data_IF_872274019868
#
_entry.id   IF_872274019868
#
_cell.length_a   1.000
_cell.length_b   1.000
_cell.length_c   1.000
_cell.angle_alpha   90.00
_cell.angle_beta   90.00
_cell.angle_gamma   90.00
#
_symmetry.space_group_name_H-M   'P 1'
#
loop_
_entity.id
_entity.type
_entity.pdbx_description
1 polymer ?
#
# COMPACT_ATOMS: atom_id res chain seq x y z
N UNK A 1 19.76 -26.70 -15.55
CA UNK A 1 18.45 -27.83 -15.18
C UNK A 1 17.39 -27.48 -15.32
N UNK A 2 16.25 -27.59 -15.77
CA UNK A 2 15.08 -26.54 -15.69
C UNK A 2 14.51 -27.49 -14.68
N UNK A 3 13.66 -26.80 -13.71
CA UNK A 3 13.00 -27.46 -12.31
C UNK A 3 11.86 -28.12 -12.92
N UNK A 4 11.16 -27.72 -14.22
CA UNK A 4 10.17 -28.54 -14.58
C UNK A 4 10.53 -29.98 -15.35
N UNK A 5 11.91 -30.22 -15.72
CA UNK A 5 12.44 -31.26 -16.06
C UNK A 5 12.58 -32.49 -15.29
N UNK A 6 12.86 -31.41 -14.03
CA UNK A 6 13.24 -32.51 -12.57
C UNK A 6 12.23 -33.21 -12.22
N UNK A 7 11.02 -32.75 -11.94
CA UNK A 7 9.51 -33.15 -11.50
C UNK A 7 9.64 -35.32 -11.22
N UNK A 8 8.89 -35.13 -10.55
CA UNK A 8 8.87 -36.80 -10.62
C UNK A 8 8.17 -37.12 -11.60
N UNK A 9 7.99 -38.61 -12.59
CA UNK A 9 7.34 -39.10 -13.25
C UNK A 9 6.17 -38.82 -13.38
N UNK A 10 5.47 -39.00 -12.55
CA UNK A 10 3.88 -39.55 -12.28
C UNK A 10 3.29 -37.66 -12.38
N UNK A 11 4.09 -36.65 -12.70
CA UNK A 11 3.43 -35.17 -12.30
C UNK A 11 3.29 -35.09 -14.22
N UNK A 12 3.89 -35.83 -15.18
CA UNK A 12 3.76 -35.76 -16.81
C UNK A 12 2.70 -35.40 -16.89
N UNK A 13 1.88 -36.02 -16.66
CA UNK A 13 0.28 -36.11 -17.14
C UNK A 13 -0.73 -34.94 -16.46
N UNK A 14 -0.11 -34.39 -15.46
CA UNK A 14 -0.73 -33.26 -14.62
C UNK A 14 -1.32 -32.23 -15.75
N UNK A 15 -2.31 -32.14 -15.08
CA UNK A 15 -2.86 -30.35 -16.31
C UNK A 15 -2.29 -29.65 -15.69
N UNK A 16 -2.24 -28.54 -16.43
CA UNK A 16 -1.15 -26.93 -15.73
C UNK A 16 -1.25 -26.75 -14.67
N UNK A 17 -2.75 -26.49 -14.30
CA UNK A 17 -3.22 -25.76 -12.96
C UNK A 17 -2.98 -26.71 -12.05
N UNK A 18 -2.97 -28.12 -11.84
CA UNK A 18 -2.18 -29.31 -11.03
C UNK A 18 -0.70 -28.49 -10.96
N UNK A 19 0.33 -28.64 -12.09
CA UNK A 19 1.54 -27.80 -12.05
C UNK A 19 1.69 -26.89 -11.29
N UNK A 20 0.88 -25.95 -11.62
CA UNK A 20 1.21 -24.07 -10.99
C UNK A 20 0.99 -24.73 -9.35
N UNK A 21 -0.13 -25.52 -8.98
CA UNK A 21 -0.60 -25.76 -7.72
C UNK A 21 0.65 -26.09 -6.68
N UNK A 22 1.08 -27.44 -7.50
CA UNK A 22 2.02 -28.10 -6.98
C UNK A 22 3.63 -26.88 -6.63
N UNK A 23 3.98 -26.55 -8.26
CA UNK A 23 5.09 -25.48 -7.83
C UNK A 23 4.78 -24.49 -6.62
N UNK A 24 3.52 -24.11 -6.45
CA UNK A 24 3.64 -22.66 -5.39
C UNK A 24 3.54 -23.33 -4.22
N UNK A 25 2.80 -24.45 -4.26
CA UNK A 25 2.94 -25.20 -2.47
C UNK A 25 4.94 -25.43 -2.40
N UNK A 26 5.48 -25.72 -3.27
CA UNK A 26 6.84 -25.78 -3.15
C UNK A 26 7.89 -24.73 -2.77
N UNK A 27 7.60 -23.70 -3.41
CA UNK A 27 8.23 -22.50 -3.37
C UNK A 27 7.35 -21.63 -1.82
N UNK A 28 6.43 -22.08 -1.32
CA UNK A 28 6.38 -21.92 -0.26
C UNK A 28 6.41 -22.51 0.98
N UNK A 29 6.95 -23.76 0.40
CA UNK A 29 7.70 -24.66 1.76
C UNK A 29 9.19 -24.32 1.65
N UNK A 30 9.64 -24.36 0.28
CA UNK A 30 11.18 -23.58 0.48
C UNK A 30 11.41 -22.23 1.31
N UNK A 31 10.72 -21.41 1.35
CA UNK A 31 10.10 -20.02 1.67
C UNK A 31 10.74 -20.10 3.02
N UNK A 32 9.73 -21.06 3.81
CA UNK A 32 9.67 -21.54 4.98
C UNK A 32 10.68 -22.23 5.61
N UNK A 33 12.07 -22.98 5.37
CA UNK A 33 12.50 -23.84 5.71
C UNK A 33 14.33 -23.54 4.63
N UNK A 34 14.10 -21.96 4.17
CA UNK A 34 15.42 -21.87 3.40
C UNK A 34 16.24 -20.96 4.29
N UNK A 35 17.47 -21.26 4.84
CA UNK A 35 18.12 -21.28 5.93
C UNK A 35 19.71 -20.67 5.13
N UNK A 36 20.02 -20.94 3.88
CA UNK A 36 20.79 -20.75 3.66
C UNK A 36 21.03 -20.03 2.07
N UNK A 37 22.24 -19.57 1.82
CA UNK A 37 22.62 -18.63 0.88
C UNK A 37 22.25 -19.48 -0.59
N UNK A 38 22.48 -20.98 -0.86
CA UNK A 38 22.61 -21.80 -1.82
C UNK A 38 20.97 -21.52 -2.30
N UNK A 39 20.15 -22.59 -0.58
CA UNK A 39 19.06 -22.69 -0.65
C UNK A 39 17.74 -21.33 -1.44
N UNK A 40 18.45 -20.17 -0.83
CA UNK A 40 17.73 -19.07 -1.49
C UNK A 40 18.14 -18.76 -2.94
N UNK A 41 18.88 -19.19 -3.50
CA UNK A 41 19.65 -18.91 -4.74
C UNK A 41 18.92 -20.02 -5.85
N UNK A 42 18.15 -21.11 -4.75
CA UNK A 42 17.35 -22.46 -5.60
C UNK A 42 16.19 -21.59 -5.57
N UNK A 43 15.44 -21.53 -4.79
CA UNK A 43 14.55 -20.83 -4.33
C UNK A 43 13.89 -19.82 -5.09
N UNK A 44 14.93 -18.96 -5.23
CA UNK A 44 15.32 -17.76 -7.19
C UNK A 44 14.66 -18.10 -7.95
N UNK A 45 15.78 -18.69 -8.46
CA UNK A 45 15.68 -19.58 -9.63
C UNK A 45 14.40 -20.42 -10.14
N UNK A 46 13.87 -21.09 -9.18
CA UNK A 46 12.81 -22.11 -9.67
C UNK A 46 11.71 -21.17 -9.71
N UNK A 47 11.35 -20.15 -8.27
CA UNK A 47 10.15 -19.10 -8.35
C UNK A 47 10.27 -18.39 -10.18
N UNK A 48 11.59 -17.63 -10.39
CA UNK A 48 11.84 -17.33 -11.64
C UNK A 48 10.97 -17.90 -12.94
N UNK A 49 11.55 -19.54 -13.36
CA UNK A 49 10.92 -20.22 -13.45
C UNK A 49 9.71 -20.97 -14.03
N UNK A 50 9.10 -20.64 -12.79
CA UNK A 50 7.59 -20.77 -12.46
C UNK A 50 6.83 -19.59 -13.14
N UNK A 51 7.38 -18.19 -12.49
CA UNK A 51 6.89 -17.07 -13.47
C UNK A 51 7.20 -16.94 -14.79
N UNK A 52 7.86 -17.61 -15.33
CA UNK A 52 8.39 -17.49 -16.63
C UNK A 52 7.22 -18.55 -17.41
N UNK A 53 6.82 -19.86 -16.73
CA UNK A 53 6.06 -20.46 -17.37
C UNK A 53 4.70 -19.94 -17.37
N UNK A 54 4.31 -19.30 -16.32
CA UNK A 54 2.58 -19.00 -15.76
C UNK A 54 2.56 -17.73 -16.03
N UNK A 55 3.48 -16.86 -15.37
CA UNK A 55 3.09 -15.45 -16.32
C UNK A 55 3.68 -14.85 -17.00
N UNK A 56 3.53 -15.50 -18.15
CA UNK A 56 3.65 -14.77 -19.45
C UNK A 56 2.29 -13.90 -19.90
N UNK A 57 2.03 -12.75 -20.59
CA UNK A 57 1.46 -12.17 -21.15
C UNK A 57 0.21 -13.05 -22.03
N UNK A 58 -1.04 -13.07 -21.81
CA UNK A 58 -2.06 -14.20 -22.61
C UNK A 58 -1.77 -15.54 -22.35
N UNK A 59 -1.48 -16.23 -20.95
CA UNK A 59 -1.40 -17.15 -20.18
C UNK A 59 -2.62 -17.05 -18.92
N UNK A 60 -3.47 -17.91 -18.87
CA UNK A 60 -4.51 -18.15 -18.14
C UNK A 60 -4.29 -17.98 -16.82
N UNK A 61 -3.04 -18.25 -16.73
CA UNK A 61 -2.78 -17.89 -15.10
C UNK A 61 -2.00 -16.50 -14.52
N UNK A 62 -2.12 -15.77 -15.88
CA UNK A 62 -1.72 -14.44 -15.99
C UNK A 62 -1.53 -13.57 -14.62
N UNK A 63 -3.18 -13.42 -14.09
CA UNK A 63 -3.90 -12.91 -13.01
C UNK A 63 -4.19 -13.59 -11.98
N UNK A 64 -3.79 -14.86 -12.14
CA UNK A 64 -4.11 -16.03 -11.16
C UNK A 64 -3.87 -15.47 -9.62
N UNK A 65 -4.36 -15.80 -8.79
CA UNK A 65 -3.79 -15.17 -7.27
C UNK A 65 -2.85 -16.00 -6.65
N UNK A 66 -2.25 -17.04 -7.04
CA UNK A 66 -0.98 -18.67 -7.21
C UNK A 66 -0.10 -17.66 -7.49
N UNK A 67 -0.06 -16.67 -8.25
CA UNK A 67 0.87 -15.99 -8.92
C UNK A 67 1.69 -15.09 -8.48
N UNK A 68 0.85 -14.37 -7.45
CA UNK A 68 0.93 -13.58 -6.99
C UNK A 68 1.87 -13.89 -5.76
N UNK A 69 1.76 -15.16 -5.44
CA UNK A 69 2.64 -15.54 -4.39
C UNK A 69 4.26 -15.61 -4.93
N UNK A 70 4.18 -16.23 -5.89
CA UNK A 70 5.52 -16.16 -7.20
C UNK A 70 5.90 -14.96 -7.02
N UNK A 71 5.15 -13.78 -7.15
CA UNK A 71 5.91 -12.75 -7.38
C UNK A 71 6.25 -12.24 -6.17
N UNK A 72 5.82 -12.38 -4.87
CA UNK A 72 5.74 -12.28 -3.60
C UNK A 72 7.54 -12.92 -3.20
N UNK A 73 7.22 -14.19 -3.86
CA UNK A 73 8.49 -14.87 -2.82
C UNK A 73 9.71 -14.38 -3.94
N UNK A 74 9.17 -14.07 -5.15
CA UNK A 74 11.00 -13.52 -6.17
C UNK A 74 11.26 -11.85 -5.38
N UNK A 75 10.11 -11.30 -5.10
CA UNK A 75 10.49 -9.68 -4.28
C UNK A 75 11.38 -10.22 -2.70
N UNK A 76 10.79 -11.12 -2.46
CA UNK A 76 11.45 -11.59 -0.90
C UNK A 76 12.99 -11.61 -1.38
N UNK A 77 13.56 -12.45 -2.20
CA UNK A 77 14.56 -12.88 -2.34
C UNK A 77 15.51 -12.24 -3.73
N UNK A 78 14.98 -11.14 -4.17
CA UNK A 78 15.77 -10.17 -5.20
C UNK A 78 16.34 -9.02 -4.05
N UNK A 79 18.01 -9.42 -4.48
CA UNK A 79 18.42 -8.59 -3.66
C UNK A 79 19.13 -7.06 -4.23
N UNK A 80 18.58 -7.12 -5.51
CA UNK A 80 18.41 -5.73 -6.62
C UNK A 80 17.39 -4.66 -6.81
N UNK A 81 16.14 -5.80 -6.65
CA UNK A 81 14.75 -4.92 -7.12
C UNK A 81 13.92 -4.93 -5.44
N UNK A 82 13.66 -6.00 -4.76
CA UNK A 82 13.36 -6.13 -3.53
C UNK A 82 11.66 -6.23 -4.22
N UNK A 83 10.60 -6.68 -2.83
CA UNK A 83 9.58 -6.62 -3.31
C UNK A 83 8.84 -5.31 -3.73
N UNK A 84 9.16 -3.94 -3.56
CA UNK A 84 8.58 -3.01 -4.57
C UNK A 84 8.71 -2.83 -5.70
N UNK A 85 10.10 -3.42 -6.06
CA UNK A 85 10.28 -2.94 -7.60
C UNK A 85 9.83 -4.46 -8.20
N UNK A 86 9.72 -5.48 -7.68
CA UNK A 86 8.91 -6.58 -8.19
C UNK A 86 7.36 -6.45 -8.19
N UNK A 87 6.72 -5.79 -7.55
CA UNK A 87 5.30 -5.65 -7.65
C UNK A 87 4.64 -4.03 -8.54
N UNK A 88 5.89 -3.14 -8.72
CA UNK A 88 5.60 -1.90 -9.76
C UNK A 88 6.02 -2.65 -10.86
N UNK A 89 6.45 -3.37 -11.29
CA UNK A 89 6.86 -4.18 -12.70
C UNK A 89 6.03 -5.07 -12.78
N UNK A 90 5.50 -5.55 -12.17
CA UNK A 90 3.95 -6.58 -12.32
C UNK A 90 2.64 -5.62 -12.85
N UNK A 91 2.50 -4.21 -11.92
CA UNK A 91 1.63 -3.40 -12.59
C UNK A 91 1.92 -3.24 -13.63
N UNK A 92 2.94 -2.53 -13.88
CA UNK A 92 3.67 -1.77 -15.21
C UNK A 92 3.31 -2.99 -16.59
N UNK A 93 3.27 -4.02 -16.27
CA UNK A 93 3.14 -5.48 -17.36
C UNK A 93 1.47 -5.41 -17.41
N UNK A 94 0.81 -5.06 -16.55
CA UNK A 94 -0.73 -5.19 -16.25
C UNK A 94 -1.08 -5.80 -15.42
N UNK A 95 -0.38 -7.04 -14.71
CA UNK A 95 -0.76 -8.21 -14.06
C UNK A 95 -2.02 -7.57 -12.75
N UNK A 96 -2.24 -8.76 -12.19
CA UNK A 96 -3.14 -8.48 -11.06
C UNK A 96 -3.76 -7.23 -10.75
N UNK A 97 -4.22 -6.36 -11.85
CA UNK A 97 -5.17 -4.97 -11.55
C UNK A 97 -6.59 -5.51 -11.01
N UNK A 98 -6.97 -6.31 -10.55
CA UNK A 98 -8.38 -7.31 -10.29
C UNK A 98 -8.35 -7.56 -8.96
N UNK A 99 -7.37 -7.64 -8.72
CA UNK A 99 -6.87 -8.14 -7.30
C UNK A 99 -6.82 -7.40 -6.16
N UNK A 100 -7.75 -7.64 -5.43
CA UNK A 100 -7.31 -6.62 -4.19
C UNK A 100 -5.89 -6.76 -3.48
N UNK A 101 -6.04 -7.78 -2.58
CA UNK A 101 -4.62 -8.06 -2.35
C UNK A 101 -3.39 -7.89 -3.03
N UNK A 102 -3.19 -7.47 -4.07
CA UNK A 102 -2.13 -7.16 -4.47
C UNK A 102 -1.48 -5.64 -4.72
N UNK A 103 -2.80 -4.89 -4.65
CA UNK A 103 -2.85 -3.21 -3.81
C UNK A 103 -2.19 -3.59 -2.11
N UNK A 104 -2.60 -4.21 -1.77
CA UNK A 104 -2.87 -4.40 -0.01
C UNK A 104 -1.36 -4.49 0.01
N UNK A 105 -1.13 -5.65 -0.89
CA UNK A 105 0.81 -5.91 -0.41
C UNK A 105 1.28 -4.92 -0.62
N UNK A 106 1.43 -4.43 -2.17
CA UNK A 106 2.18 -2.84 -2.62
C UNK A 106 2.02 -2.16 -1.41
N UNK A 107 1.02 -1.80 -0.79
CA UNK A 107 1.23 -0.52 0.06
C UNK A 107 1.33 -0.71 1.24
N UNK A 108 1.37 -2.33 1.62
CA UNK A 108 2.16 -2.54 3.07
C UNK A 108 3.26 -2.45 2.98
N UNK A 109 4.26 -2.82 1.60
CA UNK A 109 5.80 -2.33 1.58
C UNK A 109 5.83 -0.79 1.87
N UNK A 110 5.04 0.08 1.07
CA UNK A 110 5.98 1.65 1.85
C UNK A 110 4.57 2.27 2.95
N UNK A 111 3.96 1.14 3.80
CA UNK A 111 3.71 1.53 4.78
C UNK A 111 4.59 1.13 5.98
N UNK A 112 5.27 0.41 5.66
CA UNK A 112 6.57 -0.21 6.79
C UNK A 112 7.57 0.66 6.55
N UNK A 113 7.79 1.25 5.23
CA UNK A 113 8.97 2.13 4.86
C UNK A 113 8.68 3.74 5.54
N UNK A 114 7.28 4.09 5.90
CA UNK A 114 6.83 4.62 6.32
C UNK A 114 6.50 6.10 5.34
N UNK A 115 6.29 5.41 4.22
CA UNK A 115 6.47 6.60 2.89
C UNK A 115 4.87 6.69 2.45
N UNK A 116 4.36 7.83 3.34
CA UNK A 116 2.99 8.12 2.88
C UNK A 116 2.54 8.17 1.76
N UNK A 117 3.23 9.38 0.96
CA UNK A 117 3.18 10.15 -0.19
C UNK A 117 2.87 8.41 -1.53
N UNK A 118 4.13 7.82 -1.15
CA UNK A 118 3.95 6.56 -2.26
C UNK A 118 2.72 5.49 -1.68
N UNK A 119 2.32 5.05 -0.10
CA UNK A 119 1.14 4.30 0.36
C UNK A 119 -0.17 5.07 -0.43
N UNK A 120 -0.07 6.73 -0.63
CA UNK A 120 -1.77 7.07 -0.94
C UNK A 120 -1.44 7.23 -2.56
N UNK A 121 -0.13 7.02 -2.89
CA UNK A 121 -0.68 6.55 -4.39
C UNK A 121 -1.21 5.38 -4.59
N UNK A 122 -0.48 4.08 -4.11
CA UNK A 122 -0.99 3.29 -5.02
C UNK A 122 -2.51 2.94 -3.94
N UNK A 123 -2.80 3.46 -2.72
CA UNK A 123 -4.20 3.46 -2.92
C UNK A 123 -4.98 4.10 -3.71
N UNK A 124 -4.94 4.81 -4.26
CA UNK A 124 -5.52 6.24 -5.61
C UNK A 124 -5.50 5.17 -6.65
N UNK A 125 -4.61 4.24 -6.97
CA UNK A 125 -4.70 3.25 -8.09
C UNK A 125 -5.55 2.28 -8.05
N UNK A 126 -5.77 1.62 -6.55
CA UNK A 126 -6.79 0.46 -6.00
C UNK A 126 -7.98 1.14 -6.51
N UNK A 127 -7.98 1.87 -6.15
CA UNK A 127 -9.61 2.64 -5.80
C UNK A 127 -10.03 3.25 -7.43
N UNK A 128 -9.22 3.24 -8.83
CA UNK A 128 -9.49 3.32 -9.82
C UNK A 128 -9.24 2.27 -10.91
N UNK A 129 -8.75 1.28 -10.46
CA UNK A 129 -8.57 -0.39 -11.35
C UNK A 129 -9.93 -1.21 -10.72
N UNK A 130 -10.56 -1.96 -11.34
CA UNK A 130 -11.74 -2.75 -11.33
C UNK A 130 -10.95 -4.27 -10.28
N UNK A 131 -9.93 -3.32 -8.69
CA UNK A 131 -9.81 -4.87 -8.22
C UNK A 131 -11.13 -4.95 -7.04
N UNK A 132 -11.16 -5.82 -6.95
CA UNK A 132 -12.17 -6.73 -6.11
C UNK A 132 -11.26 -7.60 -4.61
N UNK A 133 -12.26 -7.46 -3.95
CA UNK A 133 -13.79 -6.81 -2.88
C UNK A 133 -12.96 -5.77 -2.91
N UNK A 134 -13.76 -4.29 -3.56
CA UNK A 134 -13.18 -2.90 -2.83
C UNK A 134 -13.57 -2.75 -1.19
N UNK A 135 -14.43 -3.31 -0.84
CA UNK A 135 -13.91 -3.37 0.71
C UNK A 135 -13.06 -3.87 1.47
N UNK A 136 -12.71 -5.02 1.01
CA UNK A 136 -11.02 -5.26 1.88
C UNK A 136 -9.81 -4.28 1.68
N UNK A 137 -9.80 -3.34 0.26
CA UNK A 137 -8.98 -2.54 0.10
C UNK A 137 -8.95 -1.43 0.71
N UNK A 138 -10.59 -1.04 1.25
CA UNK A 138 -10.55 0.27 2.19
C UNK A 138 -10.22 -0.03 3.40
N UNK A 139 -10.96 -1.52 4.42
CA UNK A 139 -10.52 -2.13 5.35
C UNK A 139 -9.02 -2.05 5.56
N UNK A 140 -8.29 -2.68 4.77
CA UNK A 140 -6.61 -3.07 4.75
C UNK A 140 -5.88 -1.70 5.03
N UNK A 141 -6.85 -0.69 3.87
CA UNK A 141 -5.90 0.65 3.42
C UNK A 141 -5.97 1.62 5.21
N UNK A 142 -7.26 1.58 5.62
CA UNK A 142 -7.98 2.59 6.77
C UNK A 142 -6.78 1.84 7.76
N UNK A 143 -6.77 0.38 8.05
CA UNK A 143 -6.18 -0.33 8.57
C UNK A 143 -4.55 0.25 9.17
N UNK A 144 -4.21 0.02 7.93
CA UNK A 144 -2.71 0.69 8.11
C UNK A 144 -2.00 1.73 8.11
N UNK A 145 -3.13 2.82 7.51
CA UNK A 145 -2.95 4.40 7.85
C UNK A 145 -3.09 4.54 9.05
N UNK A 146 -3.85 4.18 10.14
CA UNK A 146 -4.03 3.86 11.72
C UNK A 146 -2.67 3.22 12.19
N UNK A 147 -2.37 2.27 12.18
CA UNK A 147 -1.06 1.70 12.53
C UNK A 147 0.29 2.68 12.34
N UNK A 148 0.41 2.74 10.69
CA UNK A 148 2.10 3.19 10.47
C UNK A 148 1.98 4.52 10.30
N UNK A 149 0.61 5.26 10.28
CA UNK A 149 1.27 6.83 10.04
C UNK A 149 0.56 7.81 11.11
N UNK A 150 -0.63 7.39 11.83
CA UNK A 150 -1.18 7.64 13.00
C UNK A 150 -0.37 8.68 14.58
N UNK A 151 0.55 7.84 14.49
CA UNK A 151 1.88 8.00 15.56
C UNK A 151 2.19 9.34 16.00
N UNK A 152 1.87 10.56 14.76
CA UNK A 152 2.47 11.90 14.52
C UNK A 152 2.30 12.81 15.20
N UNK A 153 1.19 12.66 15.97
CA UNK A 153 0.37 13.61 16.49
C UNK A 153 -0.26 13.43 18.11
N UNK A 154 0.82 12.85 18.79
CA UNK A 154 0.71 13.23 20.29
C UNK A 154 2.19 13.48 20.88
N UNK A 155 3.12 13.56 20.84
CA UNK A 155 4.10 13.82 22.37
C UNK A 155 4.48 15.02 22.53
N UNK A 156 3.57 16.07 22.43
CA UNK A 156 4.27 17.83 22.87
C UNK A 156 3.18 18.09 23.50
N UNK A 157 2.04 17.48 24.48
CA UNK A 157 1.69 17.65 25.91
C UNK A 157 3.11 18.11 27.19
N UNK A 158 3.82 18.75 27.06
CA UNK A 158 4.55 18.75 27.86
C UNK A 158 3.89 18.79 29.40
N UNK A 159 4.18 17.71 29.87
CA UNK A 159 3.84 18.23 31.19
C UNK A 159 4.40 19.30 31.96
N UNK A 160 3.88 20.03 31.94
CA UNK A 160 4.36 21.48 32.98
C UNK A 160 3.36 20.53 34.43
N UNK A 161 4.46 19.98 35.08
CA UNK A 161 4.34 19.21 36.85
C UNK A 161 4.74 20.82 37.34
N UNK A 162 3.90 21.25 37.33
CA UNK A 162 3.81 22.76 38.67
C UNK A 162 3.25 22.26 40.00
N UNK A 163 3.88 21.95 40.54
CA UNK A 163 3.83 21.89 42.22
C UNK A 163 3.19 23.42 42.93
N UNK A 164 2.34 23.76 43.38
CA UNK A 164 2.08 24.94 44.21
C UNK A 164 0.62 24.89 44.83
N UNK A 165 1.03 24.41 45.98
CA UNK A 165 0.30 24.16 47.45
C UNK A 165 -0.80 25.26 47.42
N UNK A 166 -1.96 24.56 48.48
CA UNK A 166 -3.02 25.78 49.14
C UNK A 166 -3.07 26.72 49.18
N UNK A 167 -4.33 27.44 49.41
CA UNK A 167 -4.60 28.07 50.33
C UNK A 167 -6.22 28.05 50.27
N UNK A 168 -6.93 28.10 50.90
CA UNK A 168 -8.53 28.38 50.92
C UNK A 168 -8.76 29.72 51.85
N UNK A 169 -9.63 30.79 50.88
CA UNK A 169 -10.75 31.71 51.70
C UNK A 169 -12.03 31.52 51.24
N UNK A 170 -12.85 30.92 51.54
CA UNK A 170 -14.07 31.85 51.31
C UNK A 170 -14.36 33.30 50.66
N UNK A 171 -15.25 33.52 50.40
CA UNK A 171 -16.06 34.83 50.67
C UNK A 171 -17.49 35.00 49.76
N UNK A 172 -18.61 34.82 50.12
CA UNK A 172 -19.92 34.49 49.75
C UNK A 172 -20.64 36.28 48.94
N UNK A 173 -21.01 35.64 47.86
CA UNK A 173 -22.24 36.80 47.69
C UNK A 173 -22.44 37.51 46.41
N UNK A 174 -23.18 37.21 45.74
CA UNK A 174 -24.83 37.83 45.77
C UNK A 174 -24.39 38.32 43.64
N UNK A 175 -25.37 37.67 43.28
CA UNK A 175 -26.58 38.46 42.43
C UNK A 175 -26.58 39.71 41.68
N UNK A 176 -26.79 39.49 40.20
CA UNK A 176 -27.64 39.92 39.46
C UNK A 176 -27.82 40.31 38.03
N UNK A 177 -27.90 39.11 37.32
CA UNK A 177 -29.18 39.69 36.08
C UNK A 177 -28.79 41.58 35.39
N UNK A 178 -28.64 41.22 33.94
CA UNK A 178 -29.52 42.26 33.01
C UNK A 178 -28.54 41.80 31.56
N UNK A 179 -28.98 41.40 30.46
CA UNK A 179 -30.05 42.07 29.54
C UNK A 179 -28.75 43.11 28.72
N UNK A 180 -28.91 42.52 27.52
CA UNK A 180 -29.16 43.02 25.98
C UNK A 180 -28.09 44.23 25.41
N UNK A 181 -27.89 43.75 23.92
CA UNK A 181 -27.87 44.54 22.78
C UNK A 181 -26.20 44.41 21.93
N UNK A 182 -27.32 43.90 20.68
CA UNK A 182 -26.32 43.75 19.50
C UNK A 182 -25.96 45.54 18.86
N UNK A 183 -24.80 45.87 18.62
CA UNK A 183 -25.31 46.01 16.74
C UNK A 183 -23.52 44.88 16.29
N UNK A 184 -24.10 44.73 15.04
CA UNK A 184 -22.55 44.78 14.41
C UNK A 184 -23.00 46.36 13.26
N UNK A 185 -21.95 46.13 12.62
CA UNK A 185 -20.96 46.16 12.14
C UNK A 185 -19.42 47.04 12.08
N UNK A 186 -18.30 46.55 11.40
CA UNK A 186 -17.49 47.65 10.23
C UNK A 186 -16.34 47.02 10.40
N UNK A 187 -16.06 46.95 9.02
CA UNK A 187 -14.62 46.30 8.59
C UNK A 187 -13.60 46.68 9.25
N UNK A 188 -12.21 45.93 9.17
CA UNK A 188 -10.90 45.90 8.42
C UNK A 188 -9.87 45.29 9.11
N UNK A 189 -8.98 44.52 7.91
CA UNK A 189 -7.83 44.04 7.42
C UNK A 189 -7.33 43.40 8.97
N UNK A 190 -6.67 42.04 8.66
CA UNK A 190 -5.15 41.93 8.84
C UNK A 190 -5.06 40.62 8.25
N UNK A 191 -4.17 40.19 7.53
CA UNK A 191 -3.50 38.90 6.87
C UNK A 191 -2.75 38.60 7.86
N UNK A 192 -2.53 36.99 8.15
CA UNK A 192 -1.34 36.39 7.90
C UNK A 192 -1.82 35.19 8.18
N UNK A 193 -1.23 34.13 7.34
CA UNK A 193 -0.63 32.88 7.04
C UNK A 193 -1.41 31.75 7.52
N UNK A 194 -2.15 31.14 6.42
CA UNK A 194 -2.50 29.51 6.74
C UNK A 194 -2.35 29.01 4.98
N UNK A 195 -1.33 28.94 4.34
CA UNK A 195 -1.40 28.70 2.42
C UNK A 195 -0.60 27.57 2.21
N UNK A 196 -0.02 27.27 3.04
CA UNK A 196 0.93 26.22 2.80
C UNK A 196 0.83 24.81 2.33
N UNK A 197 -0.36 23.96 3.21
CA UNK A 197 -0.86 23.00 2.28
C UNK A 197 -1.73 22.68 1.36
N UNK A 198 -2.33 24.13 0.43
CA UNK A 198 -3.07 24.08 -0.40
C UNK A 198 -2.62 23.97 -1.77
N UNK A 199 -1.27 24.35 -1.78
CA UNK A 199 -0.15 24.33 -3.51
C UNK A 199 0.00 23.28 -3.70
N UNK A 200 0.05 22.21 -2.14
CA UNK A 200 0.49 20.58 -2.42
C UNK A 200 -0.27 19.59 -3.77
N UNK A 201 -1.55 19.73 -2.66
CA UNK A 201 -2.80 18.89 -3.17
C UNK A 201 -2.72 19.66 -4.93
N UNK A 202 -3.28 20.87 -5.15
CA UNK A 202 -3.05 21.44 -6.78
C UNK A 202 -1.99 20.78 -7.87
N UNK A 203 -0.87 20.60 -7.30
CA UNK A 203 0.23 20.12 -7.93
C UNK A 203 0.07 18.99 -8.42
N UNK A 204 -0.01 18.30 -7.17
CA UNK A 204 -0.69 16.69 -7.44
C UNK A 204 -1.78 16.29 -8.26
N UNK A 205 -2.83 17.33 -8.31
CA UNK A 205 -4.06 17.03 -8.89
C UNK A 205 -3.48 17.33 -10.38
N UNK A 206 -2.69 18.17 -10.85
CA UNK A 206 -2.41 18.25 -11.84
C UNK A 206 -1.27 17.47 -12.92
N UNK A 207 -0.96 16.83 -11.41
CA UNK A 207 0.08 15.71 -12.64
C UNK A 207 -0.81 14.55 -12.55
N UNK A 208 -1.36 14.00 -12.07
CA UNK A 208 -2.38 13.38 -12.02
C UNK A 208 -3.56 13.56 -13.56
N UNK A 209 -3.66 14.67 -13.73
CA UNK A 209 -4.79 14.87 -14.82
C UNK A 209 -3.49 14.73 -16.16
N UNK A 210 -2.44 15.32 -16.13
CA UNK A 210 -1.28 14.92 -17.22
C UNK A 210 -1.14 13.26 -17.38
N UNK A 211 -1.16 12.55 -16.17
CA UNK A 211 -0.55 11.20 -16.32
C UNK A 211 -2.25 10.48 -17.29
N UNK A 212 -3.55 10.63 -16.66
CA UNK A 212 -4.50 10.48 -17.10
C UNK A 212 -4.44 11.30 -19.16
N UNK A 213 -4.40 12.11 -19.36
CA UNK A 213 -4.37 12.36 -21.23
C UNK A 213 -3.22 11.39 -21.56
N UNK A 214 -1.78 11.58 -21.10
CA UNK A 214 -0.93 10.34 -21.10
C UNK A 214 -1.12 8.75 -21.64
N UNK A 215 -2.14 8.29 -20.46
CA UNK A 215 -2.31 6.92 -20.53
C UNK A 215 -3.83 6.60 -21.66
N UNK A 216 -4.37 8.07 -21.93
CA UNK A 216 -5.24 7.46 -22.97
C UNK A 216 -5.06 7.79 -24.59
N UNK A 217 -3.91 8.35 -24.74
CA UNK A 217 -3.05 8.65 -25.69
C UNK A 217 -2.36 7.27 -26.38
N UNK A 218 -2.26 6.44 -25.43
CA UNK A 218 -1.39 5.15 -25.63
C UNK A 218 -2.19 3.76 -25.67
N UNK A 219 -3.66 3.94 -26.24
CA UNK A 219 -4.77 2.82 -26.34
C UNK A 219 -4.70 2.97 -27.40
N UNK A 220 -4.11 1.97 -28.44
CA UNK A 220 -3.99 1.46 -29.60
C UNK A 220 -6.01 1.79 -30.37
N UNK A 221 -6.00 2.65 -31.34
CA UNK A 221 -6.95 2.38 -31.49
C UNK A 221 -7.71 1.22 -32.89
N UNK A 222 -8.37 0.40 -32.47
CA UNK A 222 -8.70 -1.13 -33.20
C UNK A 222 -9.57 -0.31 -34.15
#
# INVERSE_FOLDING_TARGET
MSYFSNLPAFTSDWPERKLLDYAVNHLEWMEQNCNGDEERCALRRIAVEVARRFGEPGSVFFDDPKMLTVIRIIGKVSRRMGLKGVLKRAYERGQFRKLAEFYIMWAKVYAEEGNEMRFNEVWALALMAPAQPLSCIDQAFSTMRREYFSTTVDHSVVRVSGNAESKQENIIGRNTTELNVFPSPTSDNTQHSSSASGVSYRKAARKQEIYMQLAVKRLPLK
#
